data_IF_848906543957
#
_entry.id   IF_848906543957
#
_cell.length_a   1.000
_cell.length_b   1.000
_cell.length_c   1.000
_cell.angle_alpha   90.00
_cell.angle_beta   90.00
_cell.angle_gamma   90.00
#
_symmetry.space_group_name_H-M   'P 1'
#
loop_
_entity.id
_entity.type
_entity.pdbx_description
1 polymer ?
#
# COMPACT_ATOMS: atom_id res chain seq x y z
N UNK A 1 -3.21 -16.78 29.24
CA UNK A 1 -2.27 -16.32 27.72
C UNK A 1 -2.14 -17.42 27.12
N UNK A 2 -3.17 -18.68 26.52
CA UNK A 2 -2.74 -19.51 25.52
C UNK A 2 -3.92 -19.79 24.46
N UNK A 3 -4.93 -19.02 25.07
CA UNK A 3 -6.84 -18.78 23.79
C UNK A 3 -6.42 -18.33 22.62
N UNK A 4 -5.38 -16.95 22.29
CA UNK A 4 -5.46 -16.35 20.91
C UNK A 4 -4.65 -17.21 19.59
N UNK A 5 -4.09 -17.95 19.89
CA UNK A 5 -3.26 -18.89 19.05
C UNK A 5 -3.90 -19.93 18.05
N UNK A 6 -5.07 -20.57 18.55
CA UNK A 6 -5.63 -20.84 17.40
C UNK A 6 -7.06 -20.75 17.12
N UNK A 7 -7.38 -19.35 16.51
CA UNK A 7 -7.91 -19.00 15.99
C UNK A 7 -7.61 -18.22 14.46
N UNK A 8 -6.12 -18.32 14.54
CA UNK A 8 -5.38 -18.04 13.41
C UNK A 8 -5.31 -18.89 12.40
N UNK A 9 -5.39 -20.18 13.00
CA UNK A 9 -5.47 -21.58 12.12
C UNK A 9 -6.12 -21.97 11.52
N UNK A 10 -7.45 -22.03 11.93
CA UNK A 10 -8.51 -21.85 11.51
C UNK A 10 -9.13 -21.05 9.33
N UNK A 11 -8.44 -20.20 9.97
CA UNK A 11 -8.52 -19.52 8.98
C UNK A 11 -7.99 -19.72 7.44
N UNK A 12 -6.56 -19.92 8.06
CA UNK A 12 -5.68 -20.51 6.93
C UNK A 12 -5.96 -21.82 6.23
N UNK A 13 -6.66 -23.03 7.06
CA UNK A 13 -7.13 -24.09 6.73
C UNK A 13 -8.31 -24.31 5.28
N UNK A 14 -9.09 -23.15 5.53
CA UNK A 14 -10.31 -22.51 4.91
C UNK A 14 -9.77 -22.78 3.10
N UNK A 15 -8.53 -21.83 3.12
CA UNK A 15 -8.03 -21.33 2.08
C UNK A 15 -7.09 -22.44 1.25
N UNK A 16 -6.88 -23.62 1.64
CA UNK A 16 -5.70 -24.41 0.82
C UNK A 16 -6.76 -25.99 0.56
N UNK A 17 -7.96 -25.64 0.81
CA UNK A 17 -8.72 -26.76 -0.12
C UNK A 17 -9.06 -26.22 -1.33
N UNK A 18 -9.17 -25.33 -1.91
CA UNK A 18 -9.84 -24.68 -3.43
C UNK A 18 -8.18 -24.41 -4.48
N UNK A 19 -7.20 -25.57 -3.90
CA UNK A 19 -5.81 -25.52 -4.84
C UNK A 19 -6.41 -26.77 -5.95
N UNK A 20 -7.53 -26.89 -6.69
CA UNK A 20 -7.32 -28.04 -7.88
C UNK A 20 -8.30 -27.59 -9.19
N UNK A 21 -8.01 -27.53 -10.25
CA UNK A 21 -8.58 -27.65 -11.73
C UNK A 21 -9.18 -26.55 -12.26
N UNK A 22 -8.10 -26.03 -12.84
CA UNK A 22 -8.95 -24.97 -13.69
C UNK A 22 -8.96 -25.84 -15.38
N UNK A 23 -10.28 -26.16 -15.37
CA UNK A 23 -10.63 -26.88 -17.27
C UNK A 23 -11.33 -25.40 -17.46
N UNK A 24 -10.90 -24.94 -18.76
CA UNK A 24 -11.33 -23.87 -19.79
C UNK A 24 -12.23 -24.23 -20.40
N UNK A 25 -13.47 -23.79 -19.82
CA UNK A 25 -14.94 -24.33 -20.28
C UNK A 25 -15.32 -22.91 -20.37
N UNK A 26 -15.44 -21.75 -21.60
CA UNK A 26 -15.78 -20.58 -21.47
C UNK A 26 -17.38 -20.55 -22.32
N UNK A 27 -18.33 -20.98 -20.95
CA UNK A 27 -19.21 -20.44 -20.71
C UNK A 27 -19.49 -19.27 -19.30
N UNK A 28 -19.75 -18.10 -19.33
CA UNK A 28 -20.43 -17.25 -18.26
C UNK A 28 -21.30 -18.26 -17.72
N UNK A 29 -21.37 -18.04 -16.25
CA UNK A 29 -22.34 -18.83 -15.43
C UNK A 29 -23.76 -17.65 -15.40
N UNK A 30 -24.78 -18.58 -15.84
CA UNK A 30 -26.00 -18.15 -15.71
C UNK A 30 -26.33 -17.72 -13.94
N UNK A 31 -26.23 -16.58 -13.56
CA UNK A 31 -26.56 -16.22 -12.65
C UNK A 31 -28.21 -15.52 -12.51
N UNK A 32 -29.40 -16.65 -12.33
CA UNK A 32 -30.70 -16.18 -11.87
C UNK A 32 -30.97 -16.77 -11.09
N UNK A 33 -31.39 -16.33 -10.07
CA UNK A 33 -31.60 -16.57 -8.90
C UNK A 33 -31.24 -15.18 -7.88
N UNK A 34 -32.59 -15.37 -6.96
CA UNK A 34 -32.55 -14.62 -5.47
C UNK A 34 -31.66 -15.23 -4.71
N UNK A 35 -30.56 -14.12 -4.90
CA UNK A 35 -29.19 -14.86 -4.12
C UNK A 35 -29.76 -14.50 -2.45
N UNK A 36 -30.35 -15.52 -1.65
CA UNK A 36 -30.55 -15.71 -0.66
C UNK A 36 -29.57 -15.91 1.13
N UNK A 37 -28.22 -16.54 0.28
CA UNK A 37 -27.36 -16.52 1.41
C UNK A 37 -26.51 -15.07 1.87
N UNK A 38 -25.91 -15.69 3.02
CA UNK A 38 -24.80 -14.50 3.38
C UNK A 38 -23.51 -14.88 2.75
N UNK A 39 -22.86 -13.82 2.02
CA UNK A 39 -21.46 -14.36 1.58
C UNK A 39 -20.10 -14.25 2.41
N UNK A 40 -20.55 -13.22 3.27
CA UNK A 40 -19.75 -12.47 3.98
C UNK A 40 -20.41 -11.92 5.39
N UNK A 41 -19.63 -12.61 6.64
CA UNK A 41 -19.62 -12.06 8.14
C UNK A 41 -18.43 -11.24 8.43
N UNK A 42 -18.89 -9.73 8.62
CA UNK A 42 -17.80 -9.02 9.54
C UNK A 42 -18.15 -9.17 11.62
N UNK A 43 -16.99 -9.29 12.07
CA UNK A 43 -16.70 -9.51 13.13
C UNK A 43 -15.90 -8.20 13.43
N UNK A 44 -16.60 -7.31 14.17
CA UNK A 44 -15.84 -6.35 14.66
C UNK A 44 -14.69 -6.46 15.83
N UNK A 45 -15.38 -7.74 16.43
CA UNK A 45 -15.06 -7.73 18.10
C UNK A 45 -13.58 -8.32 17.88
N UNK A 46 -12.97 -8.77 16.25
CA UNK A 46 -11.96 -9.57 16.01
C UNK A 46 -11.07 -8.62 15.29
N UNK A 47 -10.39 -8.14 15.72
CA UNK A 47 -9.59 -7.08 15.10
C UNK A 47 -7.89 -8.08 14.53
N UNK A 48 -7.82 -7.67 13.31
CA UNK A 48 -6.84 -8.21 12.49
C UNK A 48 -5.90 -7.47 12.39
N UNK A 49 -6.24 -5.91 12.88
CA UNK A 49 -5.01 -5.13 12.94
C UNK A 49 -5.59 -3.59 13.42
N UNK A 50 -4.61 -3.61 14.46
CA UNK A 50 -5.22 -2.15 15.65
C UNK A 50 -5.26 -1.16 15.07
N UNK A 51 -3.86 -0.87 14.51
CA UNK A 51 -3.76 0.59 14.09
C UNK A 51 -3.13 0.51 12.18
N UNK A 52 -3.86 0.55 11.37
CA UNK A 52 -3.59 0.62 10.18
C UNK A 52 -3.32 1.81 9.80
N UNK A 53 -1.93 2.33 8.86
CA UNK A 53 -1.48 3.70 8.84
C UNK A 53 -2.41 4.16 7.29
N UNK A 54 -2.64 3.72 6.66
CA UNK A 54 -3.52 4.00 5.56
C UNK A 54 -2.55 3.40 4.62
N UNK A 55 -3.73 4.23 3.39
CA UNK A 55 -2.85 3.12 2.08
C UNK A 55 -2.05 4.92 1.64
N UNK A 56 -1.01 4.78 0.56
CA UNK A 56 -0.17 5.51 -0.03
C UNK A 56 0.67 4.94 -1.03
N UNK A 57 1.40 6.23 -1.12
CA UNK A 57 2.08 6.25 -2.28
C UNK A 57 3.64 6.30 -2.00
N UNK A 58 4.83 5.96 -2.43
CA UNK A 58 5.91 5.94 -3.02
C UNK A 58 5.86 7.45 -3.60
N UNK A 59 6.44 8.71 -2.87
CA UNK A 59 6.60 10.18 -3.63
C UNK A 59 8.34 10.23 -4.03
N UNK A 60 8.48 10.34 -5.09
CA UNK A 60 10.11 10.72 -5.90
C UNK A 60 10.63 11.93 -5.35
N UNK A 61 12.08 11.23 -4.48
CA UNK A 61 12.57 12.60 -3.88
C UNK A 61 13.12 13.95 -4.62
N UNK A 62 13.44 13.19 -6.12
CA UNK A 62 14.06 14.18 -7.48
C UNK A 62 13.07 14.84 -8.29
N UNK A 63 11.80 15.36 -7.59
CA UNK A 63 11.12 15.63 -8.29
C UNK A 63 11.04 16.97 -8.72
N UNK A 64 12.03 18.07 -7.74
CA UNK A 64 12.30 19.09 -7.91
C UNK A 64 13.57 19.42 -8.29
N UNK A 65 14.19 18.66 -9.10
CA UNK A 65 15.80 18.71 -9.81
C UNK A 65 15.58 19.02 -10.97
N UNK A 66 17.11 20.00 -11.88
CA UNK A 66 17.07 20.03 -13.10
C UNK A 66 16.95 18.97 -13.80
N UNK A 67 17.32 17.34 -13.41
CA UNK A 67 17.51 16.50 -14.29
C UNK A 67 15.63 15.88 -14.39
N UNK A 68 15.15 15.90 -13.85
CA UNK A 68 13.72 15.80 -13.59
C UNK A 68 12.88 16.59 -14.74
N UNK A 69 13.28 17.78 -14.49
CA UNK A 69 12.80 19.05 -15.52
C UNK A 69 13.04 18.81 -16.71
N UNK A 70 14.65 18.77 -16.99
CA UNK A 70 15.05 18.49 -18.19
C UNK A 70 14.10 17.13 -19.44
N UNK A 71 13.65 15.99 -18.08
CA UNK A 71 13.78 14.41 -18.91
C UNK A 71 12.05 14.19 -19.25
N UNK A 72 11.37 14.86 -18.20
CA UNK A 72 10.03 14.21 -17.72
C UNK A 72 9.06 15.90 -18.23
N UNK A 73 9.66 16.87 -18.69
CA UNK A 73 8.80 17.46 -19.14
C UNK A 73 8.25 18.43 -17.75
N UNK A 74 8.61 18.61 -16.44
CA UNK A 74 8.20 19.06 -15.45
C UNK A 74 8.85 20.07 -15.63
N UNK A 75 7.80 21.48 -15.08
CA UNK A 75 8.83 22.94 -15.22
C UNK A 75 7.88 23.11 -14.30
N UNK A 76 8.85 25.10 -13.45
CA UNK A 76 7.80 25.77 -12.24
C UNK A 76 5.96 26.22 -13.01
N UNK A 77 6.19 26.35 -13.87
CA UNK A 77 4.72 26.50 -14.87
C UNK A 77 3.36 25.36 -14.53
N UNK A 78 3.92 24.07 -14.41
CA UNK A 78 3.06 22.66 -14.71
C UNK A 78 3.09 21.67 -13.45
N UNK A 79 4.12 22.09 -12.12
CA UNK A 79 4.25 22.00 -10.74
C UNK A 79 3.25 21.74 -9.69
N UNK A 80 2.41 22.86 -10.07
CA UNK A 80 1.44 23.60 -9.49
C UNK A 80 -0.03 22.26 -9.69
N UNK A 81 0.03 21.74 -11.11
CA UNK A 81 -0.84 21.01 -11.48
C UNK A 81 -0.61 19.40 -11.17
N UNK A 82 0.42 19.27 -10.77
CA UNK A 82 0.89 17.96 -10.05
C UNK A 82 0.91 18.15 -8.88
N UNK A 83 1.40 19.09 -7.91
CA UNK A 83 0.95 19.06 -6.96
C UNK A 83 -0.50 18.90 -6.34
N UNK A 84 -1.27 19.62 -7.64
CA UNK A 84 -2.90 19.42 -7.05
C UNK A 84 -3.46 17.93 -7.09
N UNK A 85 -2.84 17.07 -7.75
CA UNK A 85 -3.24 15.83 -7.88
C UNK A 85 -2.79 15.21 -7.01
N UNK A 86 -1.47 15.44 -6.85
CA UNK A 86 -0.86 14.43 -5.42
C UNK A 86 -1.52 14.76 -4.36
N UNK A 87 -1.80 16.34 -3.65
CA UNK A 87 -2.95 16.51 -2.85
C UNK A 87 -4.48 15.97 -2.79
N UNK A 88 -4.32 16.18 -3.96
CA UNK A 88 -6.18 15.24 -4.04
C UNK A 88 -6.56 13.94 -4.23
N UNK A 89 -5.18 13.11 -4.44
CA UNK A 89 -4.83 11.65 -4.20
C UNK A 89 -5.27 11.12 -2.58
N UNK A 90 -4.54 11.92 -2.19
CA UNK A 90 -4.53 11.76 -0.27
C UNK A 90 -3.89 10.96 0.06
N UNK A 91 -2.77 10.57 0.05
CA UNK A 91 -1.98 9.81 0.43
C UNK A 91 -2.23 9.36 1.71
N UNK A 92 -2.31 8.95 2.62
CA UNK A 92 -2.25 8.66 3.79
C UNK A 92 -1.05 7.99 4.40
N UNK A 93 -0.18 6.95 4.00
CA UNK A 93 1.08 7.03 3.97
C UNK A 93 2.31 6.84 2.70
N UNK A 94 3.19 7.74 3.26
CA UNK A 94 4.22 7.62 1.93
C UNK A 94 5.38 7.44 2.43
N UNK A 95 6.23 6.51 1.30
CA UNK A 95 7.70 6.36 1.36
C UNK A 95 8.54 7.47 0.69
N UNK A 96 9.37 8.48 1.27
CA UNK A 96 10.67 8.99 0.45
C UNK A 96 11.90 8.59 0.67
N UNK A 97 12.76 8.32 -0.47
CA UNK A 97 14.11 7.73 -0.60
C UNK A 97 14.67 8.84 0.21
N UNK A 98 16.02 8.96 1.17
CA UNK A 98 16.78 9.83 1.43
C UNK A 98 18.54 9.26 0.80
N UNK A 99 18.66 9.62 -0.49
CA UNK A 99 19.57 8.95 -1.26
C UNK A 99 21.21 9.49 -0.86
N UNK A 100 21.91 8.97 -1.92
CA UNK A 100 23.45 9.51 -1.72
C UNK A 100 23.63 10.84 -2.12
N UNK A 101 22.62 11.14 -3.10
CA UNK A 101 22.93 12.58 -3.72
C UNK A 101 22.59 14.01 -3.14
N UNK A 102 21.40 13.59 -1.95
CA UNK A 102 21.28 14.54 -0.92
C UNK A 102 22.40 14.58 -0.15
N UNK A 103 23.63 13.85 0.04
CA UNK A 103 24.87 14.26 0.80
C UNK A 103 25.76 15.08 0.02
N UNK A 104 25.26 15.02 -1.48
CA UNK A 104 26.33 15.79 -1.92
C UNK A 104 26.22 17.10 -2.03
N UNK A 105 27.54 17.74 -1.71
CA UNK A 105 27.15 19.38 -1.68
C UNK A 105 27.32 20.48 -2.62
N UNK A 106 28.03 19.54 -3.94
CA UNK A 106 27.87 19.68 -5.23
C UNK A 106 26.89 19.58 -5.98
N UNK A 107 25.72 19.38 -5.46
CA UNK A 107 24.87 19.27 -6.23
C UNK A 107 23.42 19.00 -4.95
N UNK A 108 23.53 20.55 -4.44
CA UNK A 108 22.53 20.92 -3.39
C UNK A 108 20.98 20.60 -3.36
N UNK A 109 20.48 20.63 -4.63
CA UNK A 109 19.43 20.60 -5.15
C UNK A 109 18.66 19.29 -5.13
N UNK A 110 19.60 18.23 -4.75
CA UNK A 110 18.62 17.15 -4.46
C UNK A 110 18.26 17.11 -2.78
N UNK A 111 19.09 17.63 -2.17
CA UNK A 111 18.68 17.50 -0.36
C UNK A 111 17.20 18.30 -0.54
N UNK A 112 17.72 19.49 -1.75
CA UNK A 112 16.17 21.06 -1.42
C UNK A 112 15.28 20.10 -1.90
N UNK A 113 15.02 18.92 -3.11
CA UNK A 113 14.39 18.57 -3.71
C UNK A 113 13.34 17.39 -2.54
N UNK A 114 14.62 16.53 -1.79
CA UNK A 114 13.81 15.40 -0.79
C UNK A 114 13.07 16.65 0.11
N UNK A 115 13.84 17.75 0.74
CA UNK A 115 12.89 18.57 1.98
C UNK A 115 11.58 18.95 1.01
N UNK A 116 11.60 19.26 0.05
CA UNK A 116 10.18 19.96 -0.89
C UNK A 116 9.13 18.57 -0.71
N UNK A 117 9.79 17.36 -1.37
CA UNK A 117 9.05 16.42 -1.30
C UNK A 117 8.12 15.70 0.16
N UNK A 118 8.99 16.49 1.39
CA UNK A 118 8.48 15.77 2.41
C UNK A 118 7.51 17.44 2.74
N UNK A 119 7.34 18.17 2.54
CA UNK A 119 6.63 19.43 2.87
C UNK A 119 5.54 19.58 1.91
N UNK A 120 5.65 18.53 0.71
CA UNK A 120 4.28 18.30 -0.25
C UNK A 120 3.55 17.06 0.72
N UNK A 121 4.24 15.94 1.68
CA UNK A 121 3.74 15.09 2.21
C UNK A 121 3.00 15.65 2.82
N UNK A 122 3.56 16.27 3.93
CA UNK A 122 2.84 17.18 5.02
C UNK A 122 1.80 18.33 4.52
N UNK A 123 1.85 18.36 3.78
CA UNK A 123 0.71 19.17 3.16
C UNK A 123 -1.00 18.58 2.75
N UNK A 124 -0.21 17.22 2.30
CA UNK A 124 -1.38 15.79 2.41
C UNK A 124 -2.17 15.27 3.75
N UNK A 125 -1.35 15.63 4.62
CA UNK A 125 -1.17 15.12 6.13
C UNK A 125 -1.34 13.44 5.95
N UNK A 126 -0.22 13.19 5.51
CA UNK A 126 0.60 12.22 5.08
C UNK A 126 1.01 11.92 6.13
N UNK A 127 1.88 10.44 6.86
CA UNK A 127 2.53 9.85 7.32
C UNK A 127 3.67 9.92 6.82
N UNK A 128 4.80 9.99 7.12
CA UNK A 128 5.82 9.88 6.09
C UNK A 128 7.07 8.48 6.66
N UNK A 129 7.22 7.54 6.16
CA UNK A 129 8.63 6.40 6.50
C UNK A 129 9.73 7.64 5.16
N UNK A 130 10.84 7.71 6.20
CA UNK A 130 11.95 8.05 5.38
C UNK A 130 12.71 6.70 5.00
N UNK A 131 13.29 6.78 4.09
CA UNK A 131 14.48 5.55 4.14
C UNK A 131 15.29 6.47 3.51
N UNK A 132 16.34 5.72 4.00
CA UNK A 132 17.63 5.95 4.15
C UNK A 132 18.00 4.68 2.93
N UNK A 133 17.89 5.20 1.64
CA UNK A 133 19.06 4.59 0.69
C UNK A 133 20.21 4.61 -0.33
N UNK A 134 21.01 3.95 0.67
CA UNK A 134 22.61 3.73 -0.25
C UNK A 134 23.53 2.96 0.89
N UNK A 135 24.69 2.61 0.51
CA UNK A 135 25.23 1.77 0.43
C UNK A 135 25.48 2.03 2.13
N UNK A 136 24.90 2.12 3.14
CA UNK A 136 24.46 1.76 4.79
C UNK A 136 25.92 1.79 5.29
N UNK A 137 26.36 2.47 6.33
CA UNK A 137 27.99 3.01 7.25
C UNK A 137 27.06 3.00 8.17
N UNK A 138 27.83 2.31 9.34
CA UNK A 138 27.72 2.78 10.80
C UNK A 138 27.69 4.61 10.92
N UNK A 139 29.11 4.61 10.07
CA UNK A 139 29.55 6.36 10.24
C UNK A 139 28.79 7.32 9.94
N UNK A 140 27.87 6.65 8.96
CA UNK A 140 26.76 7.81 8.25
C UNK A 140 25.86 8.11 9.29
N UNK A 141 25.11 7.27 9.75
CA UNK A 141 23.92 7.39 10.70
C UNK A 141 24.11 8.28 11.80
N UNK A 142 24.99 9.26 12.63
CA UNK A 142 24.87 10.09 13.10
C UNK A 142 24.86 10.89 12.07
N UNK A 143 25.09 11.29 10.85
CA UNK A 143 25.02 12.62 10.06
C UNK A 143 23.47 12.34 9.51
N UNK A 144 22.63 11.12 9.46
CA UNK A 144 21.48 10.53 8.98
C UNK A 144 20.79 11.13 10.05
N UNK A 145 20.45 10.68 11.47
CA UNK A 145 20.18 11.13 12.62
C UNK A 145 19.82 12.65 12.50
N UNK A 146 20.90 13.60 12.37
CA UNK A 146 21.06 14.99 12.25
C UNK A 146 20.06 15.69 11.33
N UNK A 147 19.61 14.47 10.24
CA UNK A 147 18.87 14.91 9.04
C UNK A 147 17.67 14.98 9.87
N UNK A 148 17.38 14.04 10.24
CA UNK A 148 15.83 13.58 10.70
C UNK A 148 15.65 14.39 11.91
N UNK A 149 16.47 15.05 12.73
CA UNK A 149 16.51 16.09 14.03
C UNK A 149 15.91 17.33 13.18
N UNK A 150 17.14 17.87 12.04
CA UNK A 150 16.76 18.92 11.15
C UNK A 150 14.91 19.14 10.81
N UNK A 151 14.54 18.01 9.82
CA UNK A 151 13.36 17.75 9.41
C UNK A 151 12.40 18.23 10.80
N UNK A 152 12.30 17.27 11.68
CA UNK A 152 10.87 17.69 12.78
C UNK A 152 11.42 18.83 14.05
N UNK A 153 12.65 19.21 13.97
CA UNK A 153 12.90 20.58 15.34
C UNK A 153 13.07 21.75 14.53
N UNK A 154 13.91 21.63 13.67
CA UNK A 154 14.24 22.96 12.50
C UNK A 154 13.51 23.20 11.58
N UNK A 155 12.37 22.40 10.74
CA UNK A 155 11.98 22.56 9.90
C UNK A 155 10.39 22.36 9.70
N UNK A 156 9.79 21.33 11.32
CA UNK A 156 8.45 21.15 11.49
C UNK A 156 8.09 20.10 11.13
N UNK A 157 8.79 19.60 10.60
CA UNK A 157 8.12 18.46 9.24
C UNK A 157 7.21 17.38 10.25
N UNK A 158 6.21 17.67 11.17
CA UNK A 158 6.16 16.78 11.89
C UNK A 158 4.85 15.34 11.41
N UNK A 159 5.11 15.46 10.23
CA UNK A 159 4.39 14.35 9.01
C UNK A 159 5.96 13.16 8.72
N UNK A 160 6.97 13.52 9.45
CA UNK A 160 7.93 11.94 9.35
C UNK A 160 8.04 11.32 11.06
N UNK A 161 7.63 10.13 10.50
CA UNK A 161 6.59 9.41 11.76
C UNK A 161 7.84 7.91 11.52
N UNK A 162 8.39 7.74 10.74
CA UNK A 162 9.10 6.29 10.43
C UNK A 162 10.68 6.68 9.87
N UNK A 163 11.21 6.04 10.07
CA UNK A 163 12.40 5.46 9.15
C UNK A 163 12.97 4.22 9.11
N UNK A 164 13.31 4.06 7.80
CA UNK A 164 13.90 3.02 7.54
C UNK A 164 15.26 2.63 6.95
N UNK A 165 15.85 1.67 7.02
CA UNK A 165 17.60 2.12 6.81
C UNK A 165 17.71 1.42 5.92
N UNK A 166 18.53 1.28 4.80
CA UNK A 166 18.66 0.66 3.56
C UNK A 166 17.04 -0.15 2.88
N UNK A 167 17.18 0.73 1.60
CA UNK A 167 16.37 -0.49 0.58
C UNK A 167 16.65 -1.58 0.89
N UNK A 168 15.56 -2.74 0.59
CA UNK A 168 15.85 -4.27 0.24
C UNK A 168 17.46 -4.84 0.22
N UNK A 169 17.24 -4.67 1.76
CA UNK A 169 18.42 -4.98 2.39
C UNK A 169 18.96 -6.16 2.14
N UNK A 170 18.45 -7.05 2.35
CA UNK A 170 18.72 -8.64 1.65
C UNK A 170 18.94 -9.13 0.65
N UNK A 171 19.12 -8.28 -0.44
CA UNK A 171 19.95 -8.11 -1.52
C UNK A 171 21.21 -7.54 -1.93
N UNK A 172 21.40 -6.72 -0.78
CA UNK A 172 23.14 -6.26 -0.36
C UNK A 172 23.75 -6.86 -0.17
N UNK A 173 24.85 -6.58 -0.07
CA UNK A 173 26.43 -7.14 0.71
C UNK A 173 26.44 -6.72 2.15
N UNK A 174 25.51 -6.21 2.97
CA UNK A 174 25.40 -5.70 4.58
C UNK A 174 25.20 -7.43 5.16
N UNK A 175 25.54 -7.41 6.17
CA UNK A 175 25.28 -8.96 6.72
C UNK A 175 24.67 -8.40 8.12
N UNK A 176 23.78 -9.49 8.57
CA UNK A 176 22.73 -9.01 9.71
C UNK A 176 23.39 -8.43 11.27
N UNK A 177 24.65 -8.63 10.90
CA UNK A 177 25.55 -7.85 12.35
C UNK A 177 25.62 -6.63 11.57
N UNK A 178 26.36 -6.24 10.96
CA UNK A 178 26.67 -4.61 10.78
C UNK A 178 24.91 -4.10 10.23
N UNK A 179 24.23 -4.74 9.88
CA UNK A 179 22.86 -4.05 9.71
C UNK A 179 22.11 -3.83 11.48
N UNK A 180 22.33 -4.79 11.98
CA UNK A 180 22.26 -4.32 13.44
C UNK A 180 22.81 -3.15 14.43
N UNK A 181 24.37 -3.33 14.06
CA UNK A 181 25.42 -2.26 14.09
C UNK A 181 24.50 -0.47 13.78
N UNK A 182 24.58 -1.09 12.50
CA UNK A 182 23.85 0.77 11.44
C UNK A 182 22.72 0.95 12.38
N UNK A 183 21.29 0.62 12.72
CA UNK A 183 20.68 0.73 13.49
C UNK A 183 20.82 0.75 14.72
N UNK A 184 21.71 0.81 16.02
CA UNK A 184 22.13 0.63 16.75
C UNK A 184 22.75 2.16 16.81
N UNK A 185 23.70 2.72 15.82
CA UNK A 185 24.29 3.91 16.11
C UNK A 185 23.63 4.93 15.74
N UNK A 186 22.10 4.72 14.53
CA UNK A 186 21.36 5.41 14.40
C UNK A 186 20.42 5.59 15.57
N UNK A 187 20.12 4.78 16.29
CA UNK A 187 19.11 4.92 17.23
C UNK A 187 19.75 5.54 18.20
N UNK A 188 20.85 5.17 18.74
CA UNK A 188 21.42 5.72 19.90
C UNK A 188 21.38 7.53 19.68
N UNK A 189 22.23 7.93 18.58
CA UNK A 189 21.78 9.51 18.13
C UNK A 189 20.65 10.15 18.49
N UNK A 190 19.20 9.70 18.03
CA UNK A 190 18.11 9.61 18.01
C UNK A 190 17.89 10.05 19.58
N UNK A 191 18.35 9.08 20.36
CA UNK A 191 18.15 9.37 22.00
C UNK A 191 19.37 10.32 22.64
N UNK A 192 20.14 10.66 22.34
CA UNK A 192 20.50 12.14 22.26
C UNK A 192 20.30 13.05 21.85
N UNK A 193 19.63 13.04 21.17
CA UNK A 193 18.75 14.40 20.26
C UNK A 193 17.61 14.45 21.03
N UNK A 194 17.17 13.24 22.46
CA UNK A 194 15.60 13.42 22.56
C UNK A 194 14.69 13.30 21.57
N UNK A 195 14.81 12.72 20.49
CA UNK A 195 13.93 12.64 19.23
C UNK A 195 13.68 11.18 19.46
N UNK A 196 14.04 9.99 19.92
CA UNK A 196 13.93 8.79 19.18
C UNK A 196 12.36 8.45 19.51
N UNK A 197 11.81 8.95 20.88
CA UNK A 197 9.96 8.46 20.99
C UNK A 197 8.91 9.13 19.88
N UNK A 198 9.42 10.21 18.95
CA UNK A 198 9.11 11.13 18.19
C UNK A 198 8.62 10.25 16.21
N UNK A 199 9.79 9.41 16.49
CA UNK A 199 9.72 7.99 15.19
C UNK A 199 9.90 6.60 15.53
N UNK A 200 9.44 6.18 14.92
CA UNK A 200 9.03 4.33 14.83
C UNK A 200 10.04 4.54 13.37
N UNK A 201 10.70 2.82 14.35
CA UNK A 201 12.11 2.77 13.33
C UNK A 201 11.61 0.96 12.87
N UNK A 202 11.98 0.90 11.93
CA UNK A 202 10.86 0.30 11.12
C UNK A 202 12.24 -0.23 9.85
N UNK A 203 12.59 -2.39 10.64
CA UNK A 203 13.27 -3.16 10.13
C UNK A 203 13.00 -3.75 8.95
N UNK A 204 13.86 -3.92 7.60
CA UNK A 204 13.16 -5.22 6.36
C UNK A 204 13.30 -3.90 4.71
N UNK A 205 12.63 -3.33 4.58
CA UNK A 205 12.28 -3.14 3.29
C UNK A 205 12.81 -4.64 2.82
N UNK A 206 12.48 -5.92 2.75
CA UNK A 206 12.85 -7.57 2.52
C UNK A 206 11.90 -7.40 1.14
N UNK A 207 12.78 -7.79 0.35
CA UNK A 207 12.57 -8.54 -0.69
C UNK A 207 12.39 -10.26 -0.54
N UNK A 208 11.81 -10.86 -1.27
CA UNK A 208 11.14 -12.07 -0.79
C UNK A 208 12.73 -13.03 -0.65
N UNK A 209 13.70 -12.92 -1.03
CA UNK A 209 14.78 -13.72 -0.70
C UNK A 209 15.05 -13.86 0.40
N UNK A 210 15.18 -15.29 1.39
CA UNK A 210 15.83 -15.51 2.48
C UNK A 210 15.35 -14.49 3.82
N UNK A 211 14.02 -13.87 3.35
CA UNK A 211 13.20 -13.27 4.32
C UNK A 211 13.19 -13.68 5.94
N UNK A 212 12.79 -15.19 5.74
CA UNK A 212 12.95 -15.45 7.26
C UNK A 212 13.98 -15.35 8.01
N UNK A 213 15.24 -15.32 7.42
CA UNK A 213 16.66 -15.59 8.40
C UNK A 213 16.45 -13.94 8.72
N UNK A 214 16.30 -13.10 7.66
CA UNK A 214 16.45 -11.75 8.37
C UNK A 214 14.97 -11.13 9.50
N UNK A 215 14.27 -11.53 9.22
CA UNK A 215 12.85 -11.43 10.18
C UNK A 215 13.48 -12.22 11.71
N UNK A 216 13.82 -13.82 11.77
CA UNK A 216 14.52 -14.06 12.80
C UNK A 216 15.12 -13.32 13.31
N UNK A 217 16.55 -12.66 12.78
CA UNK A 217 17.58 -12.18 13.09
C UNK A 217 16.86 -10.53 13.76
N UNK A 218 16.56 -9.89 13.52
CA UNK A 218 15.45 -8.74 13.71
C UNK A 218 15.28 -9.58 15.17
N UNK A 219 13.98 -9.99 15.11
CA UNK A 219 13.27 -10.39 15.88
C UNK A 219 14.38 -10.63 17.30
N UNK A 220 15.08 -11.59 16.97
CA UNK A 220 16.31 -11.95 18.35
C UNK A 220 16.80 -10.87 18.35
N UNK A 221 17.87 -10.38 17.62
CA UNK A 221 18.59 -9.39 17.99
C UNK A 221 18.43 -7.90 18.33
N UNK A 222 17.18 -7.04 17.61
CA UNK A 222 17.18 -6.21 17.28
C UNK A 222 15.41 -5.84 17.66
N UNK A 223 14.76 -6.82 18.97
CA UNK A 223 13.71 -6.50 19.32
C UNK A 223 13.23 -5.18 20.02
N UNK A 224 14.38 -4.81 21.12
CA UNK A 224 15.03 -2.84 21.26
C UNK A 224 15.03 -2.06 20.89
N UNK A 225 15.22 -2.41 19.94
CA UNK A 225 15.58 -1.33 18.46
C UNK A 225 14.07 -0.92 17.77
N UNK A 226 13.95 -1.85 17.21
CA UNK A 226 12.58 -2.19 15.71
C UNK A 226 11.09 -1.51 16.30
N UNK A 227 10.42 -0.98 16.01
CA UNK A 227 9.11 -0.95 16.25
C UNK A 227 8.51 -1.17 15.09
N UNK A 228 8.79 -2.04 14.45
CA UNK A 228 7.88 -2.57 13.12
C UNK A 228 8.84 -3.43 12.09
N UNK A 229 8.47 -4.39 11.09
CA UNK A 229 8.74 -4.76 9.99
C UNK A 229 8.52 -4.09 8.81
N UNK A 230 9.39 -4.61 7.37
CA UNK A 230 8.70 -4.18 6.15
C UNK A 230 9.21 -5.44 5.56
N UNK A 231 8.49 -5.25 3.99
CA UNK A 231 8.50 -5.84 3.12
C UNK A 231 8.19 -5.56 1.66
N UNK A 232 8.61 -6.00 1.00
CA UNK A 232 8.20 -5.41 -0.71
C UNK A 232 7.48 -6.80 -1.31
N UNK A 233 7.20 -6.58 -2.19
CA UNK A 233 6.17 -7.28 -3.01
C UNK A 233 6.01 -6.83 -4.29
N UNK A 234 6.80 -7.79 -5.78
CA UNK A 234 5.98 -7.32 -7.01
C UNK A 234 5.75 -8.52 -7.63
N UNK A 235 4.93 -8.56 -8.50
CA UNK A 235 4.21 -10.02 -9.14
C UNK A 235 4.12 -9.86 -10.53
N UNK A 236 4.44 -10.52 -11.67
CA UNK A 236 3.62 -10.51 -12.50
C UNK A 236 2.32 -10.23 -12.88
N UNK A 237 1.57 -9.45 -13.75
CA UNK A 237 0.35 -9.65 -14.15
C UNK A 237 -0.53 -10.61 -14.41
N UNK A 238 0.08 -11.65 -15.07
CA UNK A 238 -0.61 -12.52 -15.64
C UNK A 238 -0.36 -14.00 -14.20
N UNK A 239 0.11 -13.66 -13.37
CA UNK A 239 0.69 -14.35 -11.54
C UNK A 239 -0.51 -14.22 -11.40
N UNK A 240 -1.92 -14.87 -10.75
CA UNK A 240 -2.64 -14.17 -10.00
C UNK A 240 -3.25 -15.08 -8.97
N UNK A 241 -2.05 -16.21 -8.52
CA UNK A 241 -2.22 -16.81 -6.89
C UNK A 241 -0.39 -16.00 -6.52
N UNK A 242 0.10 -15.96 -7.14
CA UNK A 242 1.48 -15.08 -6.58
C UNK A 242 1.71 -13.93 -5.23
N UNK A 243 1.01 -13.16 -5.33
CA UNK A 243 0.49 -12.00 -4.63
C UNK A 243 -0.04 -12.36 -3.21
N UNK A 244 -1.29 -13.45 -3.58
CA UNK A 244 -1.77 -13.61 -1.93
C UNK A 244 -0.62 -14.95 -1.15
N UNK A 245 0.36 -15.68 -2.67
CA UNK A 245 1.27 -16.48 -1.37
C UNK A 245 2.19 -16.02 -1.42
N UNK A 246 2.80 -14.48 -1.69
CA UNK A 246 3.76 -13.54 -1.27
C UNK A 246 3.28 -12.72 0.15
N UNK A 247 2.29 -12.46 0.27
CA UNK A 247 1.36 -12.01 1.79
C UNK A 247 1.34 -13.46 2.86
N UNK A 248 1.08 -13.98 2.38
CA UNK A 248 1.07 -15.57 3.30
C UNK A 248 2.14 -15.77 4.00
N UNK A 249 3.13 -15.72 2.79
CA UNK A 249 4.71 -16.30 3.28
C UNK A 249 4.98 -15.43 3.95
N UNK A 250 5.06 -14.19 3.94
CA UNK A 250 5.52 -13.03 4.88
C UNK A 250 5.13 -13.42 6.34
N UNK A 251 3.84 -13.61 6.48
CA UNK A 251 2.69 -13.77 7.70
C UNK A 251 3.35 -15.49 8.00
N UNK A 252 3.42 -16.23 7.60
CA UNK A 252 4.15 -17.35 8.03
C UNK A 252 5.64 -17.38 8.28
N UNK A 253 6.45 -16.32 8.21
CA UNK A 253 7.33 -16.24 8.45
C UNK A 253 7.28 -15.36 9.81
N UNK A 254 6.88 -14.41 9.78
CA UNK A 254 6.30 -13.86 11.17
C UNK A 254 5.99 -14.62 11.80
N UNK A 255 4.80 -15.31 12.20
CA UNK A 255 4.69 -16.22 12.81
C UNK A 255 5.25 -17.25 13.50
N UNK A 256 6.26 -17.20 12.88
CA UNK A 256 7.29 -18.58 13.27
C UNK A 256 8.71 -18.24 14.00
N UNK A 257 8.83 -16.71 13.85
CA UNK A 257 9.55 -16.06 14.61
C UNK A 257 9.78 -15.76 16.07
N UNK A 258 10.93 -16.65 17.14
CA UNK A 258 10.92 -16.24 18.54
C UNK A 258 11.02 -14.46 18.73
N UNK A 259 9.96 -14.09 19.08
CA UNK A 259 9.56 -13.15 19.52
C UNK A 259 8.89 -12.82 20.92
N UNK A 260 9.31 -11.72 21.54
CA UNK A 260 9.08 -11.50 22.46
C UNK A 260 7.12 -10.40 23.04
N UNK A 261 7.13 -9.83 21.79
CA UNK A 261 6.26 -8.85 21.31
C UNK A 261 5.87 -9.21 19.67
N UNK A 262 4.18 -8.87 19.51
CA UNK A 262 4.39 -8.98 18.35
C UNK A 262 4.55 -7.32 18.15
N UNK A 263 5.07 -6.97 16.45
CA UNK A 263 5.34 -5.78 16.02
C UNK A 263 4.57 -5.75 14.65
N UNK A 264 3.82 -4.60 14.03
CA UNK A 264 3.37 -4.45 13.23
C UNK A 264 4.32 -4.60 11.58
N UNK A 265 3.33 -4.77 10.73
CA UNK A 265 4.70 -5.51 9.76
C UNK A 265 3.20 -4.59 8.08
N UNK A 266 4.58 -3.59 7.59
CA UNK A 266 4.03 -3.02 6.52
C UNK A 266 4.49 -3.26 5.45
N UNK A 267 4.18 -3.64 4.36
CA UNK A 267 3.78 -3.24 2.94
C UNK A 267 4.70 -1.94 2.29
N UNK A 268 5.98 -1.66 2.80
CA UNK A 268 6.71 -0.47 1.94
C UNK A 268 6.83 -0.61 0.22
N UNK A 269 6.67 -1.18 -0.17
CA UNK A 269 6.69 -0.80 -1.58
C UNK A 269 6.24 -2.14 -2.14
N UNK A 270 5.49 -1.64 -3.41
CA UNK A 270 4.40 -3.12 -4.06
C UNK A 270 4.53 -2.57 -5.34
N UNK A 271 4.16 -3.36 -6.68
CA UNK A 271 3.79 -2.99 -7.62
C UNK A 271 3.64 -4.25 -8.44
N UNK A 272 3.05 -4.35 -9.46
CA UNK A 272 2.62 -5.07 -10.92
C UNK A 272 3.98 -4.93 -11.98
N UNK A 273 4.28 -6.17 -12.37
CA UNK A 273 4.84 -5.92 -13.49
C UNK A 273 4.15 -6.54 -14.87
N UNK A 274 4.42 -6.36 -16.21
CA UNK A 274 4.24 -6.74 -17.06
C UNK A 274 5.19 -7.15 -18.05
N UNK A 275 5.19 -8.03 -19.54
CA UNK A 275 5.73 -8.47 -20.19
C UNK A 275 6.97 -7.41 -20.88
N UNK A 276 8.15 -7.48 -20.40
CA UNK A 276 9.48 -7.17 -21.46
C UNK A 276 8.90 -7.57 -22.58
N UNK A 277 9.90 -6.29 -23.57
CA UNK A 277 9.71 -6.23 -24.67
C UNK A 277 11.47 -6.65 -24.69
N UNK A 278 12.15 -7.53 -25.56
CA UNK A 278 13.33 -7.86 -26.01
C UNK A 278 13.86 -6.57 -26.35
N UNK A 279 14.96 -6.65 -25.77
CA UNK A 279 16.14 -5.06 -25.60
C UNK A 279 16.17 -3.95 -25.40
N UNK A 280 15.07 -3.57 -24.53
CA UNK A 280 14.46 -2.28 -23.40
C UNK A 280 14.63 -2.63 -22.20
N UNK A 281 15.56 -1.51 -21.65
CA UNK A 281 14.79 -1.58 -19.39
C UNK A 281 13.40 -1.46 -19.62
N UNK A 282 12.31 -2.34 -19.86
CA UNK A 282 11.18 -1.66 -19.80
C UNK A 282 10.63 -2.03 -18.25
N UNK A 283 10.60 -0.86 -17.48
CA UNK A 283 10.26 -0.96 -15.82
C UNK A 283 8.78 -0.73 -15.54
N UNK A 284 7.75 -0.94 -15.52
CA UNK A 284 7.61 -2.33 -15.41
C UNK A 284 7.01 -3.52 -16.39
N UNK A 285 6.72 -2.84 -17.77
CA UNK A 285 6.57 -3.63 -19.04
C UNK A 285 5.56 -3.26 -19.04
N UNK A 286 4.68 -4.04 -20.42
CA UNK A 286 3.79 -3.92 -20.98
C UNK A 286 2.79 -5.34 -20.41
N UNK A 287 1.38 -4.47 -20.88
CA UNK A 287 0.40 -5.82 -20.63
C UNK A 287 0.37 -7.11 -22.03
N UNK A 288 0.64 -7.73 -21.57
CA UNK A 288 1.08 -8.71 -22.40
C UNK A 288 0.63 -9.66 -23.66
N UNK A 289 1.13 -9.26 -24.86
CA UNK A 289 1.29 -9.39 -26.60
C UNK A 289 0.66 -7.93 -26.56
N UNK A 290 1.40 -7.55 -25.91
CA UNK A 290 0.84 -5.68 -26.17
C UNK A 290 1.91 -4.43 -26.03
N UNK A 291 1.79 -3.33 -26.72
CA UNK A 291 2.92 -2.47 -26.39
C UNK A 291 2.60 -1.18 -25.17
N UNK A 292 1.35 -1.99 -24.67
CA UNK A 292 0.59 -0.77 -23.68
C UNK A 292 1.05 -1.12 -22.41
N UNK A 293 1.90 -0.04 -21.65
CA UNK A 293 2.66 0.17 -20.48
C UNK A 293 1.71 -0.38 -19.56
N UNK A 294 1.99 -1.95 -18.45
CA UNK A 294 0.85 -2.21 -17.97
C UNK A 294 -0.07 -1.33 -16.83
N UNK A 295 1.21 -0.46 -16.32
CA UNK A 295 0.95 0.59 -15.19
C UNK A 295 -0.26 1.64 -15.81
N UNK A 296 -0.33 1.84 -17.09
CA UNK A 296 -1.63 2.58 -17.69
C UNK A 296 -2.69 1.88 -18.40
N UNK A 297 -3.02 0.85 -17.65
CA UNK A 297 -4.46 0.15 -17.60
C UNK A 297 -5.16 -0.02 -16.85
N UNK A 298 -6.50 -0.90 -17.13
CA UNK A 298 -7.56 -0.67 -15.93
C UNK A 298 -7.20 -2.41 -15.40
N UNK A 299 -6.58 -3.17 -15.92
CA UNK A 299 -6.15 -4.66 -15.13
C UNK A 299 -5.37 -4.63 -14.14
N UNK A 300 -4.04 -3.44 -14.19
CA UNK A 300 -3.17 -2.83 -13.43
C UNK A 300 -4.19 -2.58 -11.82
N UNK A 301 -4.84 -1.60 -12.52
CA UNK A 301 -5.89 -1.23 -11.49
C UNK A 301 -6.07 -1.82 -10.65
N UNK A 302 -7.37 -2.74 -11.46
CA UNK A 302 -7.91 -3.89 -10.65
C UNK A 302 -7.39 -5.09 -9.57
N UNK A 303 -6.38 -5.23 -10.14
CA UNK A 303 -5.21 -6.28 -9.67
C UNK A 303 -4.48 -5.78 -8.18
N UNK A 304 -4.21 -4.61 -7.88
CA UNK A 304 -4.32 -3.91 -6.99
C UNK A 304 -5.20 -3.68 -5.94
N UNK A 305 -6.60 -3.56 -6.38
CA UNK A 305 -7.44 -3.68 -5.46
C UNK A 305 -7.45 -5.19 -5.04
N UNK A 306 -7.55 -6.17 -5.94
CA UNK A 306 -7.16 -7.76 -4.91
C UNK A 306 -6.33 -7.55 -4.35
N UNK A 307 -5.27 -7.29 -4.26
CA UNK A 307 -3.87 -6.98 -3.50
C UNK A 307 -4.39 -6.63 -1.98
N UNK A 308 -4.96 -5.16 -2.36
CA UNK A 308 -5.42 -4.69 -0.58
C UNK A 308 -6.18 -5.60 0.06
N UNK A 309 -7.25 -5.60 -0.72
CA UNK A 309 -8.24 -6.37 0.03
C UNK A 309 -7.63 -7.51 0.79
N UNK A 310 -6.80 -8.49 0.30
CA UNK A 310 -5.99 -10.05 1.00
C UNK A 310 -4.79 -8.95 1.54
N UNK A 311 -4.32 -7.95 1.51
CA UNK A 311 -3.56 -7.50 2.90
C UNK A 311 -4.03 -6.79 4.10
N UNK A 312 -5.39 -6.55 3.75
CA UNK A 312 -6.11 -5.89 4.81
C UNK A 312 -6.27 -7.53 5.45
N UNK A 313 -7.29 -8.04 5.01
CA UNK A 313 -7.04 -9.37 5.63
C UNK A 313 -5.93 -10.61 6.17
N UNK A 314 -4.95 -10.21 6.12
CA UNK A 314 -4.00 -11.05 6.24
C UNK A 314 -2.85 -10.08 7.26
N UNK A 315 -3.23 -8.67 7.45
CA UNK A 315 -2.94 -7.87 8.91
C UNK A 315 -1.83 -7.08 8.34
N UNK A 316 -1.66 -6.45 7.42
CA UNK A 316 -0.47 -5.37 7.17
C UNK A 316 -0.85 -4.48 7.62
N UNK A 317 -0.31 -3.40 8.32
CA UNK A 317 -0.29 -2.32 8.75
C UNK A 317 -0.51 -0.94 8.06
N UNK A 318 -0.03 -1.36 6.64
CA UNK A 318 0.03 -0.44 5.96
C UNK A 318 0.83 0.13 4.58
N UNK A 319 0.43 0.09 3.80
CA UNK A 319 0.52 -0.34 1.81
C UNK A 319 1.48 1.22 1.38
N UNK A 320 2.56 0.96 0.70
CA UNK A 320 2.49 1.99 -0.15
C UNK A 320 2.88 1.45 -1.47
N UNK A 321 2.23 2.00 -3.01
CA UNK A 321 2.58 1.71 -4.07
C UNK A 321 3.44 1.96 -4.33
N UNK A 322 4.07 1.79 -5.06
CA UNK A 322 5.41 2.20 -6.13
C UNK A 322 4.80 2.33 -7.43
N UNK A 323 4.74 3.70 -8.02
CA UNK A 323 4.69 5.09 -7.31
C UNK A 323 3.61 5.93 -7.41
N UNK A 324 3.83 7.45 -6.73
CA UNK A 324 2.46 8.34 -7.17
C UNK A 324 3.12 8.94 -8.21
N UNK A 325 4.05 9.87 -9.17
CA UNK A 325 4.28 10.26 -10.39
C UNK A 325 5.31 10.42 -11.00
N UNK A 326 5.65 10.37 -12.07
CA UNK A 326 6.93 9.90 -12.76
C UNK A 326 7.92 11.50 -12.57
N UNK A 327 8.92 10.90 -11.90
CA UNK A 327 10.10 11.32 -11.88
C UNK A 327 11.68 10.93 -12.22
N UNK A 328 12.86 11.32 -12.25
CA UNK A 328 13.79 10.64 -13.21
C UNK A 328 14.46 10.23 -11.65
N UNK A 329 14.38 8.92 -11.89
CA UNK A 329 15.23 8.22 -11.19
C UNK A 329 16.38 7.91 -12.18
N UNK A 330 17.69 7.42 -10.94
CA UNK A 330 19.16 7.16 -12.38
C UNK A 330 18.65 6.02 -13.69
N UNK A 331 17.63 5.17 -13.55
CA UNK A 331 18.00 4.03 -13.93
C UNK A 331 16.60 3.81 -15.31
N UNK A 332 16.61 5.24 -15.79
CA UNK A 332 15.58 4.89 -16.74
C UNK A 332 14.11 5.04 -16.25
N UNK A 333 13.12 5.08 -17.60
CA UNK A 333 11.90 5.31 -17.55
C UNK A 333 11.54 4.23 -16.62
N UNK A 334 10.30 4.17 -15.66
CA UNK A 334 9.91 3.86 -14.96
C UNK A 334 8.07 4.11 -14.77
N UNK A 335 7.63 2.92 -15.33
CA UNK A 335 5.91 3.62 -15.46
C UNK A 335 4.90 2.60 -14.91
N UNK A 336 5.22 2.78 -13.12
CA UNK A 336 4.85 2.51 -12.21
C UNK A 336 3.74 3.04 -11.52
N UNK A 337 3.89 4.56 -11.85
CA UNK A 337 3.38 5.73 -11.04
C UNK A 337 1.98 5.76 -11.83
N UNK A 338 1.01 6.33 -10.95
CA UNK A 338 -0.45 6.42 -10.97
C UNK A 338 -0.74 8.05 -11.49
N UNK A 339 0.14 8.83 -11.32
CA UNK A 339 0.19 10.28 -12.25
C UNK A 339 1.12 10.12 -13.56
N UNK A 340 0.81 10.63 -14.53
CA UNK A 340 1.83 9.93 -15.82
C UNK A 340 3.03 11.68 -15.61
N UNK A 341 3.45 11.65 -16.87
CA UNK A 341 4.92 12.85 -17.45
C UNK A 341 4.38 14.03 -17.06
N UNK A 342 5.37 15.06 -17.13
CA UNK A 342 4.29 16.46 -17.53
C UNK A 342 4.58 16.61 -18.57
N UNK A 343 5.10 16.08 -19.61
CA UNK A 343 5.47 15.69 -20.95
C UNK A 343 3.72 15.75 -21.53
N UNK A 344 3.16 14.67 -21.25
CA UNK A 344 2.00 14.01 -21.22
C UNK A 344 0.67 14.91 -20.50
N UNK A 345 1.06 15.79 -19.67
CA UNK A 345 0.51 16.74 -19.09
C UNK A 345 0.18 16.40 -17.80
N UNK A 346 0.29 15.26 -17.27
CA UNK A 346 0.02 14.69 -15.82
C UNK A 346 -1.29 13.56 -15.78
N UNK A 347 -1.21 12.74 -16.71
CA UNK A 347 -2.42 12.12 -17.06
C UNK A 347 -2.37 11.13 -15.73
N UNK A 348 -3.75 11.59 -15.29
CA UNK A 348 -4.27 10.36 -14.19
C UNK A 348 -4.80 8.89 -14.56
N UNK A 349 -3.82 7.97 -13.94
CA UNK A 349 -3.86 6.78 -14.71
C UNK A 349 -5.44 6.00 -13.48
N UNK A 350 -5.53 4.40 -14.26
CA UNK A 350 -6.82 4.01 -13.73
C UNK A 350 -6.72 3.46 -12.18
N UNK A 351 -5.27 3.64 -11.87
CA UNK A 351 -4.43 3.03 -10.31
C UNK A 351 -4.91 4.51 -9.47
N UNK A 352 -4.49 5.86 -10.48
CA UNK A 352 -4.83 6.82 -9.17
C UNK A 352 -6.25 6.67 -8.69
N UNK A 353 -7.35 6.67 -9.10
CA UNK A 353 -8.58 6.50 -8.54
C UNK A 353 -9.10 5.69 -7.84
N UNK A 354 -8.32 4.02 -8.25
CA UNK A 354 -8.27 3.18 -7.71
C UNK A 354 -7.69 3.23 -6.11
N UNK A 355 -6.57 3.89 -6.08
CA UNK A 355 -5.89 4.84 -5.02
C UNK A 355 -6.66 5.41 -4.28
N UNK A 356 -7.35 6.22 -4.76
CA UNK A 356 -8.09 7.75 -4.27
C UNK A 356 -8.91 7.02 -3.62
N UNK A 357 -9.85 6.26 -3.95
CA UNK A 357 -10.99 5.74 -3.14
C UNK A 357 -10.14 4.36 -2.08
N UNK A 358 -9.41 4.38 -1.51
CA UNK A 358 -9.07 3.44 -0.42
C UNK A 358 -8.47 4.94 0.49
N UNK A 359 -8.23 5.95 -0.38
CA UNK A 359 -6.99 6.79 0.69
C UNK A 359 -8.52 8.24 1.10
N UNK A 360 -9.26 7.77 0.63
CA UNK A 360 -10.60 8.26 1.06
C UNK A 360 -11.47 7.94 2.25
N UNK A 361 -11.80 6.52 2.30
CA UNK A 361 -12.72 5.83 2.60
C UNK A 361 -12.62 4.91 3.98
N UNK A 362 -11.53 5.47 4.04
CA UNK A 362 -10.99 4.77 5.60
C UNK A 362 -9.91 6.21 6.20
N UNK A 363 -9.28 5.62 7.44
CA UNK A 363 -8.28 7.22 7.84
C UNK A 363 -6.99 6.45 8.86
N UNK A 364 -5.76 7.33 8.59
CA UNK A 364 -5.13 6.32 9.64
C UNK A 364 -5.30 6.18 11.03
N UNK A 365 -4.96 4.95 11.78
CA UNK A 365 -5.50 4.28 12.94
C UNK A 365 -6.60 3.79 13.07
N UNK A 366 -6.99 3.74 11.50
CA UNK A 366 -8.65 2.35 11.80
C UNK A 366 -8.19 0.94 11.93
N UNK A 367 -9.11 0.14 12.43
CA UNK A 367 -8.63 -1.25 12.65
C UNK A 367 -9.16 -1.70 11.42
N UNK A 368 -8.40 -2.87 10.83
CA UNK A 368 -8.97 -3.53 10.22
C UNK A 368 -9.93 -4.73 10.99
N UNK A 369 -10.93 -4.83 10.88
CA UNK A 369 -11.85 -6.19 11.14
C UNK A 369 -12.13 -7.63 10.64
N UNK A 370 -12.20 -8.39 11.10
CA UNK A 370 -12.13 -9.87 10.38
C UNK A 370 -13.43 -10.00 9.74
N UNK A 371 -13.28 -10.06 8.51
CA UNK A 371 -14.38 -10.54 7.28
C UNK A 371 -14.24 -11.96 6.47
N UNK A 372 -15.16 -12.72 6.67
CA UNK A 372 -14.87 -14.38 7.00
C UNK A 372 -16.15 -14.40 5.77
N UNK A 373 -15.96 -15.29 4.80
CA UNK A 373 -16.24 -15.69 3.88
C UNK A 373 -17.35 -16.84 4.73
N UNK A 374 -18.50 -16.65 4.27
CA UNK A 374 -19.85 -17.52 4.84
C UNK A 374 -20.05 -19.01 3.75
N UNK A 375 -20.48 -18.07 2.63
CA UNK A 375 -20.74 -18.77 1.54
C UNK A 375 -20.35 -18.24 0.36
N UNK A 376 -19.50 -17.19 0.00
CA UNK A 376 -18.99 -16.64 -1.03
C UNK A 376 -18.31 -17.36 -2.11
N UNK A 377 -18.92 -17.29 -2.80
CA UNK A 377 -18.01 -17.71 -4.25
C UNK A 377 -16.49 -17.28 -4.53
N UNK A 378 -15.77 -18.22 -4.80
CA UNK A 378 -14.08 -17.50 -5.15
C UNK A 378 -13.64 -16.52 -5.90
N UNK A 379 -15.25 -15.98 -6.31
CA UNK A 379 -14.46 -14.80 -7.27
C UNK A 379 -15.07 -13.46 -6.68
N UNK A 380 -15.23 -13.98 -5.51
CA UNK A 380 -15.69 -12.42 -4.81
C UNK A 380 -15.10 -12.25 -3.30
N UNK A 381 -13.96 -11.26 -3.31
CA UNK A 381 -13.50 -10.62 -2.14
C UNK A 381 -13.94 -9.28 -1.05
N UNK A 382 -13.91 -9.73 -0.01
CA UNK A 382 -13.86 -8.22 1.23
C UNK A 382 -13.35 -8.13 1.94
N UNK A 383 -13.30 -6.97 2.81
CA UNK A 383 -12.62 -6.86 3.74
C UNK A 383 -12.94 -5.44 4.38
N UNK A 384 -13.25 -5.68 5.50
CA UNK A 384 -13.77 -4.23 6.33
C UNK A 384 -12.89 -3.62 7.44
N UNK A 385 -12.98 -2.39 7.81
CA UNK A 385 -12.30 -1.32 8.24
C UNK A 385 -13.22 -0.76 9.42
N UNK A 386 -13.26 0.19 10.48
CA UNK A 386 -13.58 0.66 11.35
C UNK A 386 -12.86 1.53 12.02
N UNK A 387 -13.59 2.68 12.61
CA UNK A 387 -13.22 3.45 13.70
C UNK A 387 -12.66 2.62 14.65
N UNK A 388 -13.68 1.77 14.94
CA UNK A 388 -14.42 1.32 16.97
C UNK A 388 -15.01 2.35 17.26
N UNK A 389 -15.84 2.75 16.56
CA UNK A 389 -17.01 3.97 17.40
C UNK A 389 -18.08 3.39 16.02
N UNK A 390 -18.30 4.45 15.34
CA UNK A 390 -19.60 4.67 14.46
C UNK A 390 -19.33 4.71 12.67
N UNK A 391 -17.72 4.67 12.21
CA UNK A 391 -17.80 4.54 11.01
C UNK A 391 -17.07 3.30 10.58
N UNK A 392 -17.86 3.46 9.59
CA UNK A 392 -16.87 1.51 8.81
C UNK A 392 -16.95 1.70 7.51
N UNK A 393 -16.21 1.56 6.80
CA UNK A 393 -15.69 0.74 5.25
C UNK A 393 -15.83 -0.40 5.09
N UNK A 394 -16.39 -0.71 3.82
CA UNK A 394 -16.09 -2.37 3.12
C UNK A 394 -16.10 -2.10 2.16
N UNK A 395 -14.70 -2.71 1.32
CA UNK A 395 -14.21 -2.72 0.10
C UNK A 395 -14.99 -4.33 -0.18
N UNK A 396 -15.67 -4.21 -1.53
CA UNK A 396 -16.02 -5.24 -2.00
C UNK A 396 -16.02 -5.45 -3.43
N UNK A 397 -14.91 -6.42 -4.40
CA UNK A 397 -14.49 -6.56 -5.34
C UNK A 397 -15.09 -8.56 -5.65
N UNK A 398 -15.56 -7.96 -7.16
CA UNK A 398 -16.10 -9.05 -8.01
C UNK A 398 -14.55 -9.77 -9.16
N UNK A 399 -14.13 -10.64 -9.57
CA UNK A 399 -13.63 -11.63 -10.44
C UNK A 399 -14.63 -11.67 -11.41
N UNK A 400 -15.86 -12.16 -11.22
CA UNK A 400 -16.51 -12.58 -13.00
C UNK A 400 -17.06 -11.39 -13.62
N UNK A 401 -17.54 -11.88 -14.66
CA UNK A 401 -17.57 -10.89 -15.90
C UNK A 401 -19.13 -10.55 -16.00
N UNK A 402 -19.50 -11.35 -14.89
CA UNK A 402 -21.38 -10.31 -14.95
C UNK A 402 -21.56 -9.68 -13.62
N UNK A 403 -22.28 -8.77 -13.13
CA UNK A 403 -22.95 -8.28 -12.31
C UNK A 403 -23.06 -9.20 -11.12
N UNK A 404 -22.35 -9.20 -10.03
CA UNK A 404 -22.64 -9.90 -8.75
C UNK A 404 -23.15 -9.13 -7.30
N UNK A 405 -24.22 -10.03 -7.26
CA UNK A 405 -24.99 -9.42 -6.16
C UNK A 405 -23.92 -10.08 -4.56
N UNK A 406 -23.64 -9.32 -3.49
CA UNK A 406 -22.99 -9.23 -1.93
C UNK A 406 -23.92 -8.99 -1.32
N UNK A 407 -23.73 -10.36 -0.29
CA UNK A 407 -24.69 -10.16 0.82
C UNK A 407 -23.96 -9.90 2.57
N UNK A 408 -23.67 -8.97 3.19
CA UNK A 408 -22.63 -8.82 4.49
C UNK A 408 -23.42 -8.76 5.76
N UNK A 409 -23.09 -9.68 6.53
CA UNK A 409 -23.60 -9.44 8.03
C UNK A 409 -22.81 -8.73 8.67
N UNK A 410 -23.08 -8.90 10.25
CA UNK A 410 -22.54 -8.38 11.13
C UNK A 410 -22.22 -7.31 11.66
N UNK A 411 -22.30 -6.21 11.21
CA UNK A 411 -22.68 -4.95 10.79
C UNK A 411 -23.32 -4.59 11.67
N UNK A 412 -23.51 -3.23 12.57
CA UNK A 412 -24.31 -2.32 13.16
C UNK A 412 -25.87 -1.84 12.69
N UNK A 413 -26.84 -1.93 13.07
CA UNK A 413 -28.37 -1.78 12.49
C UNK A 413 -28.41 -0.47 12.01
N UNK A 414 -29.24 -0.61 10.88
CA UNK A 414 -29.68 0.96 10.23
C UNK A 414 -28.77 1.91 9.79
N UNK A 415 -27.54 1.24 9.51
CA UNK A 415 -26.19 2.40 9.39
C UNK A 415 -26.14 2.09 7.57
N UNK A 416 -26.08 3.51 7.66
CA UNK A 416 -26.35 3.88 6.14
C UNK A 416 -25.04 4.29 5.16
N UNK A 417 -24.76 3.66 4.26
CA UNK A 417 -23.38 3.45 3.45
C UNK A 417 -23.61 4.09 2.21
N UNK A 418 -22.59 5.52 1.70
CA UNK A 418 -22.34 5.95 0.87
C UNK A 418 -21.47 4.88 -0.22
N UNK A 419 -21.94 4.79 -1.60
CA UNK A 419 -21.84 3.33 -2.24
C UNK A 419 -20.34 4.29 -3.53
N UNK A 420 -18.99 3.72 -3.29
CA UNK A 420 -18.36 4.44 -4.68
C UNK A 420 -17.95 3.36 -4.97
N UNK A 421 -18.22 3.13 -6.61
CA UNK A 421 -18.11 2.58 -7.49
C UNK A 421 -16.76 2.70 -8.26
N UNK A 422 -16.01 1.52 -8.67
CA UNK A 422 -14.62 1.70 -9.19
C UNK A 422 -14.99 -0.02 -10.75
N UNK A 423 -15.11 0.53 -11.64
CA UNK A 423 -14.84 -0.44 -12.76
C UNK A 423 -14.01 -0.01 -13.92
N UNK A 424 -13.72 -0.63 -15.21
CA UNK A 424 -13.18 -0.58 -16.36
C UNK A 424 -14.08 0.48 -17.50
N UNK A 425 -15.12 0.50 -17.39
CA UNK A 425 -16.27 1.32 -18.26
C UNK A 425 -15.98 2.56 -17.94
N UNK A 426 -15.45 2.90 -16.66
CA UNK A 426 -15.33 4.40 -15.89
C UNK A 426 -14.18 5.03 -16.40
N UNK A 427 -12.81 4.34 -16.99
CA UNK A 427 -12.06 4.72 -17.81
C UNK A 427 -11.24 5.55 -16.52
N UNK A 428 -11.05 4.54 -15.27
CA UNK A 428 -10.59 4.40 -14.26
C UNK A 428 -11.17 5.84 -13.18
N UNK A 429 -12.68 6.74 -13.42
CA UNK A 429 -12.73 7.46 -12.48
C UNK A 429 -13.76 6.74 -11.43
N UNK A 430 -14.71 7.23 -10.67
CA UNK A 430 -15.00 7.11 -9.59
C UNK A 430 -16.33 7.60 -9.79
N UNK A 431 -17.50 7.01 -9.59
CA UNK A 431 -18.56 7.08 -9.31
C UNK A 431 -19.17 7.39 -8.05
N UNK A 432 -19.86 7.56 -7.59
CA UNK A 432 -20.96 7.70 -6.85
C UNK A 432 -22.25 6.97 -6.54
N UNK A 433 -22.75 5.75 -6.57
CA UNK A 433 -23.97 5.07 -6.39
C UNK A 433 -25.09 5.70 -5.55
N UNK A 434 -26.08 5.03 -5.93
CA UNK A 434 -27.49 5.02 -4.93
C UNK A 434 -26.57 4.23 -3.15
N UNK A 435 -26.79 5.33 -2.54
CA UNK A 435 -26.85 4.20 -0.91
C UNK A 435 -27.54 3.47 -0.19
N UNK A 436 -26.83 3.20 0.24
CA UNK A 436 -27.58 1.26 0.88
C UNK A 436 -27.42 1.35 1.90
N UNK A 437 -28.36 0.71 3.24
CA UNK A 437 -28.24 0.61 4.24
C UNK A 437 -28.43 -0.92 4.86
N UNK A 438 -27.85 -0.77 6.15
CA UNK A 438 -28.15 -2.44 6.86
C UNK A 438 -29.22 -2.61 7.66
N UNK A 439 -30.09 -3.80 7.24
CA UNK A 439 -31.58 -3.96 7.97
C UNK A 439 -31.06 -4.19 9.62
N UNK A 440 -32.36 -3.98 9.91
CA UNK A 440 -32.40 -4.28 11.75
C UNK A 440 -31.31 -5.53 12.33
N UNK A 441 -30.78 -6.46 11.45
CA UNK A 441 -30.40 -7.83 11.91
C UNK A 441 -29.00 -7.49 11.60
N UNK A 442 -28.30 -6.10 10.60
CA UNK A 442 -27.11 -5.77 10.88
C UNK A 442 -26.41 -5.96 9.24
N UNK A 443 -27.28 -6.67 8.18
CA UNK A 443 -27.29 -6.98 6.80
C UNK A 443 -27.48 -5.89 5.56
N UNK A 444 -26.55 -5.81 5.18
CA UNK A 444 -26.39 -5.07 3.81
C UNK A 444 -26.49 -6.11 2.16
N UNK A 445 -27.04 -5.81 1.43
CA UNK A 445 -27.21 -6.41 0.43
C UNK A 445 -26.76 -5.07 -0.78
N UNK A 446 -25.98 -5.35 -2.33
CA UNK A 446 -25.78 -5.04 -3.14
C UNK A 446 -24.86 -5.34 -4.10
N UNK A 447 -24.91 -4.46 -5.39
CA UNK A 447 -24.55 -5.50 -6.61
C UNK A 447 -22.96 -4.68 -7.26
N UNK A 448 -21.80 -5.53 -7.14
CA UNK A 448 -20.82 -4.98 -7.72
C UNK A 448 -21.19 -5.22 -9.42
N UNK A 449 -20.84 -4.23 -10.05
CA UNK A 449 -20.56 -4.42 -11.64
C UNK A 449 -19.39 -5.43 -12.12
N UNK A 450 -19.39 -6.38 -13.28
CA UNK A 450 -18.81 -7.46 -13.65
C UNK A 450 -17.07 -6.52 -13.74
N UNK A 451 -16.12 -7.39 -13.08
CA UNK A 451 -14.99 -6.83 -13.33
C UNK A 451 -14.63 -5.67 -12.32
N UNK A 452 -15.38 -5.42 -11.19
CA UNK A 452 -15.68 -4.58 -10.74
C UNK A 452 -15.39 -4.29 -9.31
N UNK A 453 -15.25 -3.21 -8.61
CA UNK A 453 -14.95 -2.91 -7.52
C UNK A 453 -15.41 -1.61 -6.44
N UNK A 454 -16.19 -1.67 -5.38
CA UNK A 454 -16.99 -1.16 -4.61
C UNK A 454 -16.35 -0.93 -2.80
N UNK A 455 -16.26 0.44 -2.73
CA UNK A 455 -16.25 0.86 -1.21
C UNK A 455 -17.75 1.48 -0.67
N UNK A 456 -18.12 0.41 0.26
CA UNK A 456 -18.79 1.00 1.07
C UNK A 456 -18.58 1.86 2.07
N UNK A 457 -18.79 3.56 2.40
CA UNK A 457 -18.17 3.74 3.73
C UNK A 457 -18.93 4.44 4.43
N UNK A 458 -18.86 4.91 5.81
CA UNK A 458 -19.91 5.62 6.29
C UNK A 458 -19.25 7.25 6.42
N UNK A 459 -17.64 7.37 5.86
CA UNK A 459 -17.65 8.47 5.61
C UNK A 459 -18.28 9.58 4.86
N UNK A 460 -18.17 10.96 5.38
CA UNK A 460 -18.40 11.99 4.25
C UNK A 460 -17.28 12.73 3.80
N UNK A 461 -17.09 12.88 2.48
CA UNK A 461 -16.03 13.87 1.56
C UNK A 461 -16.57 14.03 0.10
N UNK A 462 -15.90 14.63 -0.27
CA UNK A 462 -16.28 15.55 -1.91
C UNK A 462 -15.24 14.55 -2.74
N UNK A 463 -16.50 13.83 -3.56
CA UNK A 463 -15.56 13.82 -5.05
C UNK A 463 -15.00 14.37 -5.85
N UNK A 464 -14.73 14.75 -6.23
CA UNK A 464 -13.73 15.84 -6.88
C UNK A 464 -14.62 15.57 -8.34
N UNK A 465 -15.05 16.58 -9.12
CA UNK A 465 -16.01 16.96 -9.91
C UNK A 465 -15.21 16.54 -11.18
N UNK A 466 -14.14 16.87 -11.41
CA UNK A 466 -13.03 16.25 -12.58
C UNK A 466 -11.49 17.16 -11.79
N UNK A 467 -10.63 16.34 -12.34
CA UNK A 467 -9.04 16.98 -12.21
C UNK A 467 -9.11 17.06 -13.66
N UNK A 468 -9.25 17.47 -14.12
CA UNK A 468 -8.97 18.02 -15.57
C UNK A 468 -6.54 18.17 -15.89
#
# INVERSE_FOLDING_TARGET
MKRNIILSFAVLLAFLAFGACYEDDHQPPKVSGVHTGVDFEVDASLVITENFLGFGTQYNNNLYTTRTYESDGVSEGNLFDLEKKVLELGSQYVRIFFDKKCWDVGTPEYFSSFVRTVELAQKTGALVNVTYWHSSKAEDMSAFADVIYDLLETRHLTCVKQVTIQNEVNSTQITLDNYRTIYTVFVEKLKDWGIRDKIQIVGGDLIQDNQAIWFNYMAKNMSNILDGYSSHIYWDHWDLTKPVDRLSGIVDNLNKMEKNEVKPCYITEYGIRGQKISGAYDNPGYLRGTEIPIGRTNENAFKHVTFHINALNTGFAGLIKWDCYKAKYDNGNQYFSVIGSGEDGYPLYPSYWMTWVFTHTCKPGWKVISTQAVKAASHKLCAAMTDGESNYTIYAQTTAAVQTPFTVTGLPADMKFRVLAWNDDLMGGVTELESVSTDEEGKVTFDVKADGFIALTTLDFNIPEELE
#
